data_IF_058870586365
#
_entry.id   IF_058870586365
#
_cell.length_a   1.000
_cell.length_b   1.000
_cell.length_c   1.000
_cell.angle_alpha   90.00
_cell.angle_beta   90.00
_cell.angle_gamma   90.00
#
_symmetry.space_group_name_H-M   'P 1'
#
loop_
_entity.id
_entity.type
_entity.pdbx_description
1 polymer ?
#
# COMPACT_ATOMS: atom_id res chain seq x y z
N UNK A 1 38.76 -32.33 -23.47
CA UNK A 1 38.09 -30.89 -23.05
C UNK A 1 36.76 -31.78 -22.58
N UNK A 2 36.22 -31.17 -21.17
CA UNK A 2 34.92 -31.34 -20.59
C UNK A 2 33.85 -31.16 -22.15
N UNK A 3 33.03 -31.39 -23.06
CA UNK A 3 32.16 -31.06 -24.01
C UNK A 3 30.78 -30.81 -23.42
N UNK A 4 30.76 -29.39 -23.34
CA UNK A 4 29.76 -28.59 -23.30
C UNK A 4 28.65 -27.99 -23.72
N UNK A 5 27.41 -28.25 -23.54
CA UNK A 5 25.95 -27.97 -23.77
C UNK A 5 26.28 -26.64 -24.62
N UNK A 6 25.70 -25.96 -25.26
CA UNK A 6 25.05 -24.86 -26.12
C UNK A 6 24.99 -23.84 -24.99
N UNK A 7 25.27 -22.39 -25.65
CA UNK A 7 25.08 -21.15 -24.92
C UNK A 7 23.62 -21.13 -24.82
N UNK A 8 22.54 -20.75 -23.82
CA UNK A 8 21.51 -20.27 -23.64
C UNK A 8 21.37 -19.04 -23.30
N UNK A 9 21.24 -17.67 -23.64
CA UNK A 9 21.17 -16.45 -22.80
C UNK A 9 21.79 -16.78 -21.70
N UNK A 10 21.55 -16.27 -20.10
CA UNK A 10 22.59 -16.45 -19.34
C UNK A 10 22.80 -17.90 -19.18
N UNK A 11 22.24 -18.54 -19.26
CA UNK A 11 22.93 -20.19 -19.30
C UNK A 11 23.41 -20.70 -20.12
N UNK A 12 23.58 -22.04 -19.94
CA UNK A 12 24.61 -23.07 -20.66
C UNK A 12 24.32 -24.57 -20.20
N UNK A 13 23.49 -24.96 -21.40
CA UNK A 13 22.50 -26.07 -21.82
C UNK A 13 23.35 -27.12 -21.42
N UNK A 14 22.56 -28.44 -20.48
CA UNK A 14 23.24 -29.82 -20.52
C UNK A 14 23.56 -30.50 -21.75
N UNK A 15 24.22 -31.51 -21.93
CA UNK A 15 24.56 -32.29 -22.99
C UNK A 15 23.70 -33.23 -23.34
N UNK A 16 23.00 -33.00 -24.58
CA UNK A 16 22.30 -33.42 -25.37
C UNK A 16 20.66 -32.65 -25.48
N UNK A 17 20.86 -31.21 -24.89
CA UNK A 17 19.98 -30.19 -24.84
C UNK A 17 20.14 -29.17 -25.70
N UNK A 18 18.95 -28.67 -26.66
CA UNK A 18 19.00 -27.67 -27.52
C UNK A 18 18.60 -26.62 -26.62
N UNK A 19 19.19 -25.15 -27.16
CA UNK A 19 18.56 -23.36 -26.43
C UNK A 19 16.95 -23.60 -26.73
N UNK A 20 15.61 -23.53 -26.40
CA UNK A 20 15.31 -22.92 -26.47
C UNK A 20 14.89 -21.77 -26.97
N UNK A 21 14.92 -21.18 -25.67
CA UNK A 21 14.42 -19.69 -25.42
C UNK A 21 15.93 -18.93 -24.84
N UNK A 22 16.89 -18.05 -25.58
CA UNK A 22 18.26 -17.43 -25.40
C UNK A 22 17.78 -16.42 -24.55
N UNK A 23 16.31 -15.59 -24.60
CA UNK A 23 15.99 -14.53 -23.49
C UNK A 23 15.91 -14.80 -22.50
N UNK A 24 15.34 -16.29 -22.27
CA UNK A 24 14.94 -16.76 -20.48
C UNK A 24 16.07 -17.78 -20.09
N UNK A 25 17.12 -18.14 -20.97
CA UNK A 25 18.24 -19.28 -20.87
C UNK A 25 17.43 -20.77 -20.82
N UNK A 26 16.17 -20.67 -21.50
CA UNK A 26 15.75 -22.42 -21.40
C UNK A 26 15.95 -23.38 -22.45
N UNK A 27 16.27 -24.10 -21.77
CA UNK A 27 16.96 -25.36 -22.61
C UNK A 27 16.08 -26.34 -22.80
N UNK A 28 15.70 -27.43 -24.31
CA UNK A 28 14.66 -28.26 -24.51
C UNK A 28 15.95 -29.47 -24.69
N UNK A 29 15.01 -30.46 -24.54
CA UNK A 29 15.65 -31.78 -25.54
C UNK A 29 15.11 -31.62 -27.07
N UNK A 30 15.91 -32.46 -27.73
CA UNK A 30 15.99 -32.03 -29.15
C UNK A 30 14.49 -32.63 -29.25
N UNK A 31 13.75 -32.18 -30.03
CA UNK A 31 12.31 -32.62 -30.91
C UNK A 31 10.79 -31.99 -30.21
N UNK A 32 11.20 -31.75 -28.32
CA UNK A 32 10.16 -30.72 -28.07
C UNK A 32 9.87 -29.26 -28.44
N UNK A 33 8.42 -29.08 -28.84
CA UNK A 33 7.78 -27.98 -28.59
C UNK A 33 8.69 -27.06 -27.81
N UNK A 34 8.57 -25.98 -28.55
CA UNK A 34 9.36 -24.66 -27.71
C UNK A 34 8.71 -23.31 -28.15
N UNK A 35 8.40 -22.87 -26.47
CA UNK A 35 7.83 -21.79 -26.87
C UNK A 35 8.48 -20.19 -26.62
N UNK A 36 9.14 -19.64 -27.62
CA UNK A 36 9.84 -18.15 -27.55
C UNK A 36 9.04 -16.95 -26.95
N UNK A 37 8.85 -16.65 -25.78
CA UNK A 37 8.74 -15.76 -25.00
C UNK A 37 9.65 -14.80 -24.75
N UNK A 38 9.27 -13.56 -24.85
CA UNK A 38 10.59 -12.56 -24.60
C UNK A 38 10.35 -12.84 -23.21
N UNK A 39 11.71 -12.70 -22.47
CA UNK A 39 11.76 -13.03 -21.06
C UNK A 39 11.94 -11.12 -20.48
N UNK A 40 11.24 -10.87 -19.96
CA UNK A 40 11.44 -9.35 -19.29
C UNK A 40 12.33 -9.36 -18.50
N UNK A 41 13.88 -8.97 -19.04
CA UNK A 41 14.87 -8.82 -18.16
C UNK A 41 14.74 -8.18 -16.31
N UNK A 42 15.54 -8.95 -15.58
CA UNK A 42 14.55 -8.87 -14.18
C UNK A 42 15.31 -7.09 -14.28
N UNK A 43 15.80 -6.69 -14.65
CA UNK A 43 16.22 -4.88 -14.38
C UNK A 43 14.86 -4.03 -14.63
N UNK A 44 13.96 -4.82 -14.87
CA UNK A 44 12.89 -3.65 -14.60
C UNK A 44 12.50 -4.59 -13.40
N UNK A 45 12.46 -4.17 -12.69
CA UNK A 45 11.93 -3.66 -11.52
C UNK A 45 11.16 -2.48 -11.95
N UNK A 46 10.00 -2.64 -12.28
CA UNK A 46 8.98 -1.10 -12.04
C UNK A 46 9.21 -1.02 -10.57
N UNK A 47 9.37 0.37 -10.07
CA UNK A 47 9.74 0.74 -8.91
C UNK A 47 8.40 -0.23 -8.34
N UNK A 48 8.79 -0.97 -7.58
CA UNK A 48 8.14 -2.07 -6.37
C UNK A 48 8.34 -0.39 -5.64
N UNK A 49 6.87 0.46 -6.23
CA UNK A 49 6.03 0.85 -5.16
C UNK A 49 5.80 0.21 -4.10
N UNK A 50 6.86 0.80 -3.30
CA UNK A 50 6.04 0.13 -1.47
C UNK A 50 4.53 0.60 -2.04
N UNK A 51 3.34 -0.06 -1.71
CA UNK A 51 2.70 1.06 -1.01
C UNK A 51 2.96 2.06 0.13
N UNK A 52 3.74 3.15 -0.66
CA UNK A 52 3.35 4.33 0.15
C UNK A 52 2.02 4.19 0.48
N UNK A 53 1.50 4.37 1.89
CA UNK A 53 0.35 4.19 2.08
C UNK A 53 -0.38 5.90 1.06
N UNK A 54 -0.96 5.49 0.39
CA UNK A 54 -1.38 6.77 -0.18
C UNK A 54 -1.96 7.49 0.34
N UNK A 55 -1.26 8.41 1.49
CA UNK A 55 -1.36 9.31 2.20
C UNK A 55 -1.91 10.38 1.26
N UNK A 56 -3.38 10.15 1.16
CA UNK A 56 -4.30 10.84 0.57
C UNK A 56 -3.73 12.23 -0.09
N UNK A 57 -3.83 12.46 -1.52
CA UNK A 57 -3.63 13.87 -2.32
C UNK A 57 -3.44 15.04 -1.46
N UNK A 58 -2.84 15.47 -1.22
CA UNK A 58 -3.27 17.57 0.20
C UNK A 58 -3.57 18.21 -0.78
N UNK A 59 -5.07 18.41 -0.32
CA UNK A 59 -5.40 19.41 -0.23
C UNK A 59 -6.10 20.71 0.72
N UNK A 60 -4.97 21.63 0.23
CA UNK A 60 -5.58 22.60 1.66
C UNK A 60 -4.80 21.79 2.91
N UNK A 61 -6.07 22.27 3.79
CA UNK A 61 -5.91 21.54 5.25
C UNK A 61 -5.82 20.11 5.16
N UNK A 62 -7.20 19.42 4.52
CA UNK A 62 -7.33 18.34 4.34
C UNK A 62 -6.14 17.20 3.21
N UNK A 63 -6.73 15.77 3.33
CA UNK A 63 -5.62 15.12 2.50
C UNK A 63 -6.71 14.07 2.17
N UNK A 64 -7.05 13.89 0.36
CA UNK A 64 -8.13 13.33 -0.23
C UNK A 64 -8.23 11.84 0.01
N UNK A 65 -8.81 11.35 -0.43
CA UNK A 65 -8.70 9.45 -0.33
C UNK A 65 -7.78 9.11 -1.76
N UNK A 66 -7.31 8.42 -1.46
CA UNK A 66 -6.71 7.80 -2.76
C UNK A 66 -7.50 7.53 -3.89
N UNK A 67 -8.95 7.40 -3.56
CA UNK A 67 -9.75 7.63 -5.25
C UNK A 67 -10.65 8.78 -5.45
N UNK A 68 -10.16 9.91 -4.46
CA UNK A 68 -10.63 10.94 -4.65
C UNK A 68 -9.33 11.98 -5.23
N UNK A 69 -9.82 13.37 -5.97
CA UNK A 69 -9.23 14.47 -6.56
C UNK A 69 -9.43 16.07 -5.65
N UNK A 70 -8.07 16.43 -5.27
CA UNK A 70 -8.55 17.57 -4.44
C UNK A 70 -9.53 18.77 -5.24
N UNK A 71 -10.46 19.48 -5.13
CA UNK A 71 -11.65 19.84 -5.64
C UNK A 71 -11.20 21.29 -5.31
N UNK A 72 -11.11 22.04 -3.78
CA UNK A 72 -10.84 22.84 -3.45
C UNK A 72 -9.28 22.92 -2.66
N UNK A 73 -8.66 23.82 -2.92
CA UNK A 73 -7.36 24.38 -2.40
C UNK A 73 -7.55 24.70 -1.07
N UNK A 74 -7.79 26.11 -1.40
CA UNK A 74 -8.43 26.65 -0.66
C UNK A 74 -9.24 26.20 1.09
N UNK A 75 -10.29 25.19 0.61
CA UNK A 75 -11.33 24.90 1.22
C UNK A 75 -10.81 23.46 1.88
N UNK A 76 -10.25 23.10 1.19
CA UNK A 76 -9.34 21.62 1.40
C UNK A 76 -10.42 20.32 1.05
N UNK A 77 -11.82 20.96 -0.12
CA UNK A 77 -12.23 19.91 -0.89
C UNK A 77 -12.45 18.77 -1.39
N UNK A 78 -12.53 17.60 -1.17
CA UNK A 78 -12.05 16.43 -1.85
C UNK A 78 -13.38 15.75 -2.62
N UNK A 79 -13.45 15.46 -3.77
CA UNK A 79 -13.90 14.45 -4.61
C UNK A 79 -13.91 13.64 -5.64
N UNK A 80 -14.94 12.91 -5.72
CA UNK A 80 -14.55 12.02 -6.47
C UNK A 80 -14.95 12.30 -7.89
N UNK A 81 -14.13 11.42 -8.69
CA UNK A 81 -14.42 11.44 -9.93
C UNK A 81 -15.68 11.47 -10.78
N UNK A 82 -16.31 12.55 -11.75
CA UNK A 82 -17.37 13.30 -12.31
C UNK A 82 -18.36 14.01 -11.76
N UNK A 83 -17.72 14.22 -10.31
CA UNK A 83 -18.72 15.26 -9.42
C UNK A 83 -18.06 16.63 -10.22
N UNK A 84 -19.00 17.31 -9.73
CA UNK A 84 -18.83 19.13 -10.08
C UNK A 84 -18.03 19.83 -8.99
N UNK A 85 -17.23 20.55 -9.07
CA UNK A 85 -16.57 21.60 -8.34
C UNK A 85 -17.04 22.72 -8.57
N UNK A 86 -16.80 23.45 -7.37
CA UNK A 86 -16.91 24.96 -6.89
C UNK A 86 -15.59 25.59 -6.30
N UNK A 87 -15.05 26.04 -7.44
CA UNK A 87 -13.89 27.12 -7.09
C UNK A 87 -14.02 28.50 -6.09
N UNK A 88 -14.68 28.27 -4.81
CA UNK A 88 -15.07 29.39 -4.17
C UNK A 88 -13.82 29.47 -3.18
N UNK A 89 -13.50 30.67 -2.41
CA UNK A 89 -12.56 31.23 -1.65
C UNK A 89 -13.39 31.13 -0.39
N UNK A 90 -12.36 30.13 0.43
CA UNK A 90 -12.71 29.59 1.73
C UNK A 90 -12.06 30.60 2.78
N UNK A 91 -13.47 31.49 3.52
CA UNK A 91 -12.60 33.04 4.60
C UNK A 91 -12.44 31.86 5.51
N UNK A 92 -13.08 30.72 6.01
CA UNK A 92 -12.71 29.93 6.73
C UNK A 92 -12.75 28.44 6.41
N UNK A 93 -11.11 28.11 5.99
CA UNK A 93 -11.17 26.60 5.67
C UNK A 93 -11.31 25.84 7.40
N UNK A 94 -12.08 24.72 7.04
CA UNK A 94 -12.01 23.77 8.48
C UNK A 94 -10.86 23.58 9.29
N UNK A 95 -11.45 24.15 9.94
CA UNK A 95 -9.65 23.94 11.11
C UNK A 95 -9.70 22.36 11.43
N UNK A 96 -8.64 21.97 10.67
CA UNK A 96 -8.36 20.65 11.30
C UNK A 96 -7.99 20.29 12.71
N UNK A 97 -8.16 19.20 13.79
CA UNK A 97 -7.84 19.16 14.98
C UNK A 97 -6.48 19.17 15.19
N UNK A 98 -6.08 18.94 16.56
CA UNK A 98 -4.83 18.78 16.51
C UNK A 98 -4.24 16.98 16.19
N UNK A 99 -2.73 16.95 15.65
CA UNK A 99 -2.30 15.52 15.57
C UNK A 99 -2.10 15.18 16.69
N UNK A 100 -2.39 13.71 16.60
CA UNK A 100 -2.58 12.54 18.17
C UNK A 100 -2.14 11.78 17.86
N UNK A 101 -1.11 11.28 17.94
CA UNK A 101 -0.30 10.47 17.72
C UNK A 101 -0.53 9.62 16.25
N UNK A 102 -0.91 8.38 15.94
CA UNK A 102 -1.23 7.82 14.43
C UNK A 102 -2.16 8.55 13.66
N UNK A 103 -3.26 9.69 14.28
CA UNK A 103 -4.46 10.04 13.97
C UNK A 103 -4.31 11.40 13.74
N UNK A 104 -5.64 12.06 13.30
CA UNK A 104 -5.41 13.45 13.12
C UNK A 104 -6.96 13.78 13.71
N UNK A 105 -7.05 14.68 14.83
CA UNK A 105 -8.20 15.15 14.91
C UNK A 105 -9.25 15.95 14.50
N UNK A 106 -10.21 15.60 14.57
CA UNK A 106 -11.44 15.78 13.72
C UNK A 106 -11.32 17.55 14.31
N UNK A 107 -12.20 18.95 13.57
CA UNK A 107 -12.37 20.07 13.95
C UNK A 107 -13.32 20.28 15.09
N UNK A 108 -12.44 21.27 16.19
CA UNK A 108 -12.96 21.21 17.49
C UNK A 108 -12.87 20.05 18.71
N UNK A 109 -11.97 18.88 17.96
CA UNK A 109 -11.59 17.96 18.97
C UNK A 109 -10.06 18.04 19.68
N UNK A 110 -10.02 17.21 20.45
CA UNK A 110 -8.34 17.43 21.35
C UNK A 110 -8.35 16.26 21.48
N UNK A 111 -6.74 16.31 21.27
CA UNK A 111 -5.59 14.59 21.54
C UNK A 111 -6.08 14.53 22.92
N UNK A 112 -6.80 13.50 23.31
CA UNK A 112 -6.93 12.62 24.12
C UNK A 112 -5.96 11.64 24.84
N UNK A 113 -5.53 11.15 24.24
CA UNK A 113 -4.22 9.74 24.50
C UNK A 113 -3.18 9.50 22.66
N UNK A 114 -2.03 10.49 23.20
CA UNK A 114 -0.92 10.44 21.91
C UNK A 114 -1.04 8.74 21.84
N UNK A 115 -0.77 8.08 22.56
CA UNK A 115 -0.07 6.43 22.28
C UNK A 115 -1.12 6.01 21.23
N UNK A 116 -2.67 5.86 21.13
CA UNK A 116 -3.17 5.21 20.88
C UNK A 116 -4.18 6.15 19.71
N UNK A 117 -3.82 7.71 19.31
CA UNK A 117 -4.25 8.19 19.02
C UNK A 117 -5.88 8.51 18.84
N UNK A 118 -6.04 8.74 20.23
CA UNK A 118 -7.96 8.82 20.56
C UNK A 118 -7.71 10.66 20.95
N UNK A 119 -8.63 10.28 19.75
CA UNK A 119 -9.58 12.24 20.03
C UNK A 119 -10.69 12.42 20.59
N UNK A 120 -10.97 13.68 21.66
CA UNK A 120 -12.35 13.66 22.09
C UNK A 120 -12.64 14.67 22.61
N UNK A 121 -13.79 14.98 22.61
CA UNK A 121 -13.99 16.58 22.79
C UNK A 121 -14.13 17.45 23.91
N UNK A 122 -13.37 18.80 23.78
CA UNK A 122 -13.01 19.15 24.86
C UNK A 122 -14.08 19.22 26.09
N UNK A 123 -13.69 19.26 27.40
CA UNK A 123 -14.17 18.49 28.51
C UNK A 123 -14.69 17.30 28.61
N UNK A 124 -14.63 16.52 28.18
CA UNK A 124 -14.96 14.96 27.86
C UNK A 124 -13.82 14.12 28.60
N UNK A 125 -13.77 13.38 29.67
CA UNK A 125 -12.66 12.83 30.26
C UNK A 125 -12.39 11.57 29.36
N UNK A 126 -11.01 11.05 29.08
CA UNK A 126 -10.69 9.48 28.77
C UNK A 126 -9.16 8.99 29.49
N UNK A 127 -9.46 7.90 29.08
CA UNK A 127 -8.02 6.90 29.72
C UNK A 127 -7.17 7.34 28.71
N UNK A 128 -6.40 7.45 29.39
CA UNK A 128 -4.28 7.85 29.17
C UNK A 128 -3.75 5.95 29.13
N UNK A 129 -4.41 5.36 28.79
CA UNK A 129 -3.48 3.80 28.70
C UNK A 129 -2.43 3.94 27.59
N UNK A 130 -1.26 3.10 28.21
CA UNK A 130 -0.48 2.81 26.74
C UNK A 130 -0.76 1.90 25.57
N UNK A 131 -0.93 2.37 24.52
CA UNK A 131 -1.59 1.59 23.53
C UNK A 131 -0.27 0.86 23.04
N UNK A 132 -0.18 -0.67 23.33
CA UNK A 132 1.38 -1.09 22.42
C UNK A 132 0.47 -1.62 21.13
N UNK A 133 1.13 -1.26 20.26
CA UNK A 133 0.71 -1.34 18.60
C UNK A 133 -0.34 -2.40 18.71
N UNK A 134 -1.60 -2.74 17.74
CA UNK A 134 -2.85 -3.63 17.55
C UNK A 134 -1.98 -5.41 17.30
N UNK A 135 -2.78 -5.82 17.49
CA UNK A 135 -1.94 -7.59 17.20
C UNK A 135 -0.94 -7.59 15.97
N UNK A 136 -0.35 -8.16 16.45
CA UNK A 136 0.70 -9.08 15.49
C UNK A 136 -0.08 -9.48 14.40
N UNK A 137 -0.05 -9.77 12.88
CA UNK A 137 -0.37 -9.94 11.70
C UNK A 137 0.14 -10.03 11.00
N UNK A 138 0.80 -11.27 10.46
CA UNK A 138 2.07 -12.04 9.65
C UNK A 138 3.33 -11.00 10.01
N UNK A 139 3.82 -10.84 9.19
CA UNK A 139 5.07 -9.90 8.84
C UNK A 139 4.67 -8.43 9.40
N UNK A 140 3.66 -8.02 10.19
CA UNK A 140 3.18 -6.72 10.25
C UNK A 140 2.27 -6.45 11.86
N UNK A 141 2.83 -5.63 12.34
CA UNK A 141 1.66 -5.11 13.79
C UNK A 141 0.75 -4.06 13.02
N UNK A 142 -0.14 -4.46 13.56
CA UNK A 142 -1.53 -3.45 13.46
C UNK A 142 -1.32 -2.38 14.20
N UNK A 143 -1.86 -1.73 13.41
CA UNK A 143 -2.31 -0.05 14.41
C UNK A 143 -3.47 -0.53 15.43
N UNK A 144 -3.42 0.75 16.39
CA UNK A 144 -4.03 1.01 17.43
C UNK A 144 -5.38 0.84 17.12
N UNK A 145 -6.26 -0.28 18.16
CA UNK A 145 -8.12 -0.36 17.57
C UNK A 145 -8.19 -1.12 16.92
N UNK A 146 -6.79 -1.59 15.45
CA UNK A 146 -7.45 -2.91 14.23
C UNK A 146 -7.07 -3.98 14.79
N UNK A 147 -7.66 -5.21 14.22
CA UNK A 147 -7.88 -6.40 14.48
C UNK A 147 -7.15 -7.09 13.15
N UNK A 148 -6.03 -7.90 13.67
CA UNK A 148 -5.49 -8.92 12.55
C UNK A 148 -6.48 -9.51 11.48
N UNK A 149 -6.93 -9.11 10.60
CA UNK A 149 -7.88 -9.44 9.80
C UNK A 149 -7.69 -10.46 8.19
N UNK A 150 -6.43 -10.39 8.21
CA UNK A 150 -5.64 -11.56 6.90
C UNK A 150 -4.43 -11.91 7.64
N UNK A 151 -3.60 -13.06 8.92
CA UNK A 151 -2.48 -13.50 8.79
C UNK A 151 -1.28 -13.50 8.22
N UNK A 152 -2.17 -14.37 7.09
CA UNK A 152 -0.97 -14.62 5.59
C UNK A 152 -0.30 -13.43 4.66
N UNK A 153 -1.34 -12.49 4.91
CA UNK A 153 -1.05 -11.08 4.01
C UNK A 153 -0.67 -10.16 5.35
N UNK A 154 -0.51 -10.01 6.39
CA UNK A 154 -0.65 -9.43 7.21
C UNK A 154 -1.20 -7.87 7.30
N UNK A 155 -2.46 -8.36 6.81
CA UNK A 155 -3.76 -7.10 6.43
C UNK A 155 -4.47 -6.81 7.48
N UNK A 156 -4.86 -5.71 7.95
CA UNK A 156 -5.45 -5.41 9.45
C UNK A 156 -6.31 -4.52 9.07
N UNK A 157 -7.32 -5.00 9.54
CA UNK A 157 -9.01 -3.98 9.50
C UNK A 157 -9.38 -3.11 10.68
N UNK A 158 -10.12 -2.34 10.69
CA UNK A 158 -11.25 -1.98 11.60
C UNK A 158 -12.24 -3.19 12.30
N UNK A 159 -12.62 -3.19 14.01
CA UNK A 159 -13.08 -4.50 14.50
C UNK A 159 -14.91 -4.49 13.01
N UNK A 160 -15.39 -5.23 12.38
CA UNK A 160 -16.54 -5.26 11.97
C UNK A 160 -16.37 -5.11 10.32
N UNK A 161 -15.44 -4.60 9.90
CA UNK A 161 -14.88 -4.75 8.25
C UNK A 161 -14.46 -6.10 7.97
N UNK A 162 -15.14 -6.13 6.37
CA UNK A 162 -14.91 -7.50 6.01
C UNK A 162 -13.53 -7.38 5.63
N UNK A 163 -13.36 -9.25 6.11
CA UNK A 163 -12.12 -9.25 5.73
C UNK A 163 -11.77 -10.39 4.06
N UNK A 164 -10.60 -10.12 3.65
CA UNK A 164 -10.62 -11.48 2.17
C UNK A 164 -9.36 -12.27 3.11
N UNK A 165 -9.60 -13.89 2.70
CA UNK A 165 -8.98 -14.75 3.61
C UNK A 165 -8.21 -15.19 2.15
N UNK A 166 -7.61 -14.52 1.49
CA UNK A 166 -6.55 -14.91 0.57
C UNK A 166 -4.94 -15.49 1.07
N UNK A 167 -4.50 -16.34 0.42
CA UNK A 167 -2.86 -16.89 0.89
C UNK A 167 -2.07 -16.04 0.31
N UNK A 168 -1.22 -15.49 1.09
CA UNK A 168 0.23 -14.74 0.62
C UNK A 168 1.14 -15.32 1.73
#
# INVERSE_FOLDING_TARGET
PPRRGPQCGPNRCPLGETCCNPSCGICTPPGKGCIKLLCRSAEEKEPRQEPSLQLGTKCGPNVCASDEGCCNESCGYCRKPGKACTEEFCINPPKQGPRCGPTQCAAGETCCNESCGYCTKPGQGCTKEFCAGGPTCGPKQCAVGEVCCNDSCGHCAKPGQACTMELC
#
